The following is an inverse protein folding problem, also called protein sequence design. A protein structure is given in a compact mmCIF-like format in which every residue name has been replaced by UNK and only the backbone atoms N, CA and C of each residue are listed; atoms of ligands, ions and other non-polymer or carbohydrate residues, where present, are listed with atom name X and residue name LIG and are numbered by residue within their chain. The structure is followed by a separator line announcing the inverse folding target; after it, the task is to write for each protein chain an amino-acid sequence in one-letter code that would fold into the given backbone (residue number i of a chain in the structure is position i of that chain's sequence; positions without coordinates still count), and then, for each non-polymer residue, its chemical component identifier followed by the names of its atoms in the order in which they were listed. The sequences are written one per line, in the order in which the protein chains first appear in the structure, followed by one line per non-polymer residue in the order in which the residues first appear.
data_IF_224256320348
#
_entry.id   IF_224256320348
#
_cell.length_a   1.000
_cell.length_b   1.000
_cell.length_c   1.000
_cell.angle_alpha   90.00
_cell.angle_beta   90.00
_cell.angle_gamma   90.00
#
_symmetry.space_group_name_H-M   'P 1'
#
loop_
_entity.id
_entity.type
_entity.pdbx_description
1 polymer ?
#
# COMPACT_ATOMS: atom_id res chain seq x y z
N UNK A 1 -13.68 -7.11 -1.68
CA UNK A 1 -12.39 -7.07 -2.98
C UNK A 1 -13.62 -6.80 -4.25
N UNK A 2 -13.05 -6.12 -5.12
CA UNK A 2 -13.46 -6.35 -6.87
C UNK A 2 -12.71 -6.70 -7.60
N UNK A 3 -11.72 -7.14 -7.28
CA UNK A 3 -10.43 -8.08 -7.70
C UNK A 3 -10.25 -6.95 -9.00
N UNK A 4 -9.83 -5.89 -8.23
CA UNK A 4 -9.26 -5.30 -9.34
C UNK A 4 -8.01 -4.73 -8.78
N UNK A 5 -6.43 -4.81 -9.75
CA UNK A 5 -5.39 -4.60 -9.08
C UNK A 5 -5.52 -2.79 -8.93
N UNK A 6 -3.82 -2.90 -8.26
CA UNK A 6 -4.15 -1.53 -7.65
C UNK A 6 -3.83 -1.06 -8.82
N UNK A 7 -2.81 -0.93 -9.75
CA UNK A 7 -2.09 -0.81 -11.19
C UNK A 7 -2.79 -0.71 -11.89
N UNK A 8 -3.09 -0.23 -13.07
CA UNK A 8 -3.93 0.20 -14.10
C UNK A 8 -4.76 1.01 -13.92
N UNK A 9 -5.44 1.13 -15.54
CA UNK A 9 -7.09 1.98 -15.97
C UNK A 9 -8.65 1.50 -14.97
N UNK A 10 -8.33 0.48 -14.79
CA UNK A 10 -9.38 -0.19 -13.94
C UNK A 10 -10.03 0.22 -12.74
N UNK A 11 -8.27 0.39 -11.75
CA UNK A 11 -8.10 1.40 -10.42
C UNK A 11 -8.00 2.72 -10.50
N UNK A 12 -7.33 3.17 -11.73
CA UNK A 12 -7.61 4.94 -11.84
C UNK A 12 -9.13 5.24 -11.85
N UNK A 13 -10.24 4.40 -13.14
CA UNK A 13 -11.47 4.26 -13.49
C UNK A 13 -12.19 4.23 -12.22
N UNK A 14 -12.16 3.22 -11.23
CA UNK A 14 -12.81 3.22 -9.65
C UNK A 14 -12.41 4.44 -9.04
N UNK A 15 -11.09 5.10 -8.82
CA UNK A 15 -10.78 6.38 -8.45
C UNK A 15 -11.50 7.39 -8.70
N UNK A 16 -11.38 8.01 -9.92
CA UNK A 16 -12.22 9.21 -10.25
C UNK A 16 -13.72 8.85 -9.86
N UNK A 17 -14.55 7.57 -9.84
CA UNK A 17 -15.71 7.69 -9.82
C UNK A 17 -15.73 7.60 -8.11
N UNK A 18 -14.81 7.36 -7.47
CA UNK A 18 -15.47 7.40 -6.05
C UNK A 18 -15.35 9.01 -5.50
N UNK A 19 -14.13 9.51 -5.98
CA UNK A 19 -13.94 10.79 -5.59
C UNK A 19 -14.61 11.67 -6.42
N UNK A 20 -14.79 11.65 -7.16
CA UNK A 20 -15.94 12.77 -8.14
C UNK A 20 -17.37 12.16 -7.14
N UNK A 21 -18.19 11.34 -7.10
CA UNK A 21 -19.14 11.46 -5.89
C UNK A 21 -19.43 11.67 -4.45
N UNK A 22 -17.87 11.67 -3.87
CA UNK A 22 -17.16 12.21 -2.87
C UNK A 22 -17.86 13.70 -2.77
N UNK A 23 -17.09 14.18 -4.05
CA UNK A 23 -16.70 15.62 -4.33
C UNK A 23 -18.55 16.42 -4.23
N UNK A 24 -19.30 15.55 -5.03
CA UNK A 24 -20.60 15.92 -5.59
C UNK A 24 -21.48 15.88 -4.57
N UNK A 25 -21.20 15.24 -3.22
CA UNK A 25 -22.30 14.78 -2.74
C UNK A 25 -21.84 16.15 -1.45
N UNK A 26 -20.50 16.36 -1.16
CA UNK A 26 -19.92 17.16 -0.39
C UNK A 26 -19.94 18.70 -0.83
N UNK A 27 -20.57 18.97 -2.10
CA UNK A 27 -21.40 20.32 -2.76
C UNK A 27 -22.22 20.75 -1.97
N UNK A 28 -23.31 19.30 -2.61
CA UNK A 28 -24.40 19.83 -2.40
C UNK A 28 -25.06 19.69 -0.52
N UNK A 29 -24.28 18.67 -0.12
CA UNK A 29 -24.63 18.77 1.50
C UNK A 29 -24.31 20.40 2.20
N UNK A 30 -22.74 20.92 1.78
CA UNK A 30 -22.27 22.58 2.31
C UNK A 30 -23.77 23.48 1.30
N UNK A 31 -24.26 23.35 0.40
CA UNK A 31 -24.89 24.37 -0.29
C UNK A 31 -26.24 24.13 0.97
N UNK A 32 -27.10 23.28 0.93
CA UNK A 32 -27.98 22.77 1.68
C UNK A 32 -28.00 23.64 3.09
N UNK A 33 -26.94 23.48 3.66
CA UNK A 33 -26.27 24.02 4.77
C UNK A 33 -26.28 25.42 4.55
N UNK A 34 -25.95 26.05 3.69
CA UNK A 34 -25.65 27.08 3.28
C UNK A 34 -27.07 27.77 2.77
N UNK A 35 -28.30 27.15 2.41
CA UNK A 35 -29.10 27.55 2.70
C UNK A 35 -29.92 27.74 3.74
N UNK A 36 -30.01 26.62 4.71
CA UNK A 36 -30.46 27.02 6.59
C UNK A 36 -30.07 27.53 7.48
N UNK A 37 -28.31 27.89 7.09
CA UNK A 37 -27.55 28.58 8.23
C UNK A 37 -26.84 29.84 7.71
N UNK A 38 -26.88 30.00 6.44
CA UNK A 38 -26.23 31.54 5.87
C UNK A 38 -24.88 30.32 5.37
N UNK A 39 -24.74 31.65 4.41
CA UNK A 39 -23.48 30.91 3.82
C UNK A 39 -22.35 31.35 4.22
N UNK A 40 -20.70 30.97 3.78
CA UNK A 40 -19.90 31.55 5.09
C UNK A 40 -19.32 33.14 4.79
N UNK A 41 -19.05 33.66 5.73
CA UNK A 41 -18.65 35.32 5.43
C UNK A 41 -17.68 35.44 4.19
N UNK A 42 -16.75 34.87 4.28
CA UNK A 42 -15.38 35.13 3.44
C UNK A 42 -15.86 34.27 2.23
N UNK A 43 -16.97 33.91 2.13
CA UNK A 43 -17.51 33.23 0.52
C UNK A 43 -18.60 33.70 -0.23
N UNK A 44 -19.26 34.77 0.57
CA UNK A 44 -20.90 35.67 0.15
C UNK A 44 -20.82 35.54 -1.60
N UNK A 45 -22.14 34.81 -1.65
CA UNK A 45 -22.57 34.73 -3.31
C UNK A 45 -22.09 33.59 -3.65
N UNK A 46 -21.75 32.30 -2.74
CA UNK A 46 -21.30 31.04 -3.20
C UNK A 46 -22.09 30.40 -3.33
N UNK A 47 -23.30 30.67 -2.12
CA UNK A 47 -24.14 29.45 -1.59
C UNK A 47 -23.69 28.44 -0.59
N UNK A 48 -22.68 28.29 -0.40
CA UNK A 48 -21.71 27.10 0.31
C UNK A 48 -21.69 27.31 1.68
N UNK A 49 -21.46 26.79 2.39
CA UNK A 49 -21.62 26.79 3.87
C UNK A 49 -19.90 26.91 4.55
N UNK A 50 -19.32 25.88 3.94
CA UNK A 50 -17.51 25.82 3.84
C UNK A 50 -16.58 25.85 2.54
N UNK A 51 -15.83 26.49 3.17
CA UNK A 51 -15.01 26.43 1.66
C UNK A 51 -13.92 25.79 1.18
N UNK A 52 -13.97 25.06 2.42
CA UNK A 52 -13.01 23.85 1.84
C UNK A 52 -13.91 22.27 2.34
N UNK A 53 -14.18 21.00 1.73
CA UNK A 53 -15.19 20.13 1.87
C UNK A 53 -14.26 18.69 2.21
N UNK A 54 -12.70 18.50 1.79
CA UNK A 54 -12.37 17.76 1.42
C UNK A 54 -11.00 17.65 1.32
N UNK A 55 -10.61 16.60 2.32
CA UNK A 55 -8.83 16.25 2.76
C UNK A 55 -9.12 14.57 3.28
N UNK A 56 -8.12 14.54 2.55
CA UNK A 56 -7.92 12.77 2.81
C UNK A 56 -6.77 12.57 4.00
N UNK A 57 -6.73 12.59 4.81
CA UNK A 57 -5.99 12.05 6.53
C UNK A 57 -5.51 10.82 6.20
N UNK A 58 -4.55 10.58 7.15
CA UNK A 58 -4.34 9.40 7.56
C UNK A 58 -5.27 8.70 8.52
N UNK A 59 -5.48 7.44 8.33
CA UNK A 59 -6.79 6.53 9.11
C UNK A 59 -6.69 5.40 10.11
N UNK A 60 -5.07 5.00 10.37
CA UNK A 60 -4.73 3.77 10.53
C UNK A 60 -5.72 3.62 11.73
N UNK A 61 -5.79 3.94 12.75
CA UNK A 61 -6.50 3.64 14.46
C UNK A 61 -8.27 3.26 13.42
N UNK A 62 -8.25 4.18 12.99
CA UNK A 62 -10.02 4.16 12.49
C UNK A 62 -10.05 3.09 11.22
N UNK A 63 -9.67 2.60 10.57
CA UNK A 63 -9.04 1.40 9.19
C UNK A 63 -9.36 0.60 10.44
N UNK A 64 -8.92 -0.17 11.91
CA UNK A 64 -8.69 -1.21 12.46
C UNK A 64 -10.24 -0.90 12.94
N UNK A 65 -10.32 0.04 13.10
CA UNK A 65 -12.24 0.10 14.26
C UNK A 65 -13.10 -0.36 13.28
N UNK A 66 -13.37 0.18 11.73
CA UNK A 66 -14.07 -0.32 10.78
C UNK A 66 -13.82 -1.65 10.13
N UNK A 67 -13.41 -2.27 10.92
CA UNK A 67 -13.39 -4.37 10.66
C UNK A 67 -12.26 -4.19 9.97
N UNK A 68 -11.01 -3.93 10.23
CA UNK A 68 -9.56 -3.63 9.48
C UNK A 68 -10.02 -3.70 7.98
N UNK A 69 -10.38 -2.90 7.73
CA UNK A 69 -10.15 -1.92 6.10
C UNK A 69 -9.13 -1.04 6.25
N UNK A 70 -8.98 -1.03 4.57
CA UNK A 70 -7.35 -0.77 4.32
C UNK A 70 -7.30 0.52 5.04
N UNK A 71 -5.80 1.11 5.63
CA UNK A 71 -5.39 2.68 5.50
C UNK A 71 -5.43 3.55 4.49
N UNK A 72 -6.73 4.55 4.80
CA UNK A 72 -6.65 5.73 4.23
C UNK A 72 -6.91 5.25 2.09
N UNK A 73 -6.50 6.12 1.63
CA UNK A 73 -6.21 5.20 -0.10
C UNK A 73 -4.85 4.66 -0.13
N UNK A 74 -4.21 4.08 0.64
CA UNK A 74 -3.20 3.32 0.70
C UNK A 74 -2.89 1.88 0.08
N UNK A 75 -2.29 1.09 -0.95
CA UNK A 75 -2.27 0.06 -0.70
C UNK A 75 -1.92 -0.94 0.37
N UNK A 76 -2.72 -2.16 0.56
CA UNK A 76 -2.19 -3.04 2.15
C UNK A 76 -0.51 -3.12 2.15
N UNK A 77 -0.26 -2.85 3.49
CA UNK A 77 1.59 -3.27 3.65
C UNK A 77 1.70 -4.68 3.22
N UNK A 78 0.83 -5.33 3.96
CA UNK A 78 0.96 -6.54 3.75
C UNK A 78 -0.40 -7.47 3.95
N UNK A 79 0.03 -8.83 3.21
CA UNK A 79 -1.68 -9.97 3.39
C UNK A 79 -1.55 -10.27 4.50
N UNK A 80 -0.43 -10.62 4.72
CA UNK A 80 -0.47 -11.00 6.85
C UNK A 80 0.46 -10.35 7.75
N UNK A 81 0.00 -9.53 8.65
CA UNK A 81 0.89 -8.68 9.71
C UNK A 81 0.59 -9.41 11.60
N UNK A 82 1.40 -8.34 12.34
CA UNK A 82 0.96 -8.90 13.51
C UNK A 82 0.81 -7.78 14.36
N UNK A 83 -0.36 -7.55 14.39
CA UNK A 83 -1.08 -6.30 15.25
C UNK A 83 -0.38 -6.21 16.99
N UNK A 84 0.14 -5.56 17.32
CA UNK A 84 0.55 -5.49 18.76
C UNK A 84 -0.62 -4.54 19.31
N UNK A 85 -0.84 -5.15 20.23
CA UNK A 85 -1.91 -4.08 21.63
C UNK A 85 -1.02 -4.04 22.99
N UNK A 86 -1.30 -3.50 23.53
CA UNK A 86 -1.36 -3.74 25.35
C UNK A 86 -1.80 -4.98 26.00
N UNK A 87 -2.32 -5.48 25.67
CA UNK A 87 -3.07 -6.86 26.01
C UNK A 87 -2.19 -8.16 25.28
N UNK A 88 -1.79 -8.15 24.63
CA UNK A 88 -0.85 -8.93 23.40
C UNK A 88 -0.82 -8.92 22.17
N UNK A 89 -0.06 -9.78 21.30
CA UNK A 89 -0.05 -9.66 19.58
C UNK A 89 -0.82 -10.45 18.81
N UNK A 90 -1.60 -10.18 17.70
CA UNK A 90 -2.57 -10.68 17.10
C UNK A 90 -2.36 -10.64 15.95
N UNK A 91 -2.36 -12.24 15.47
CA UNK A 91 -2.11 -12.25 13.61
C UNK A 91 -3.40 -11.38 12.76
N UNK A 92 -3.21 -10.52 11.73
CA UNK A 92 -4.38 -10.02 11.20
C UNK A 92 -3.76 -10.44 9.71
N UNK A 93 -5.29 -11.34 9.21
CA UNK A 93 -5.36 -11.67 7.79
C UNK A 93 -5.91 -10.76 6.84
N UNK A 94 -5.72 -10.48 5.91
CA UNK A 94 -6.16 -10.16 4.53
C UNK A 94 -7.78 -11.37 4.19
N UNK A 95 -8.79 -10.75 5.04
CA UNK A 95 -10.12 -11.48 4.76
C UNK A 95 -10.36 -11.48 3.15
N UNK A 96 -10.08 -10.69 2.36
CA UNK A 96 -10.49 -10.88 1.11
C UNK A 96 -9.15 -11.92 0.32
N UNK A 97 -7.69 -11.80 1.01
CA UNK A 97 -7.04 -12.89 0.57
C UNK A 97 -7.54 -14.77 0.87
N UNK A 98 -8.16 -14.31 1.96
CA UNK A 98 -8.59 -15.34 3.39
C UNK A 98 -9.59 -16.13 2.00
N UNK A 99 -10.54 -15.62 1.76
CA UNK A 99 -11.68 -15.89 0.81
C UNK A 99 -11.10 -16.66 -0.53
N UNK A 100 -10.20 -16.04 -0.90
CA UNK A 100 -9.73 -16.61 -2.42
C UNK A 100 -8.90 -17.72 -1.95
N UNK A 101 -8.51 -18.10 -0.81
CA UNK A 101 -7.57 -19.25 -0.91
C UNK A 101 -8.70 -20.34 0.08
N UNK A 102 -9.22 -19.89 0.67
CA UNK A 102 -10.89 -20.67 0.51
C UNK A 102 -11.27 -21.64 -0.28
N UNK A 103 -11.37 -20.31 -1.67
CA UNK A 103 -12.12 -20.82 -2.79
C UNK A 103 -11.35 -22.40 -4.00
N UNK A 104 -9.67 -22.02 -3.03
CA UNK A 104 -9.11 -23.13 -3.90
C UNK A 104 -8.55 -24.24 -3.23
N UNK A 105 -9.31 -24.60 -1.46
CA UNK A 105 -8.81 -25.23 -0.87
C UNK A 105 -7.22 -25.27 -0.28
N UNK A 106 -6.73 -24.09 -0.54
CA UNK A 106 -5.56 -23.64 0.16
C UNK A 106 -5.53 -22.30 1.27
N UNK A 107 -6.58 -22.35 2.01
CA UNK A 107 -6.74 -21.88 3.29
C UNK A 107 -6.10 -22.36 4.84
N UNK A 108 -4.64 -23.28 4.60
CA UNK A 108 -4.35 -23.55 5.27
C UNK A 108 -3.47 -22.52 6.80
N UNK A 109 -3.23 -23.56 8.04
CA UNK A 109 -1.85 -22.51 8.60
C UNK A 109 -0.21 -22.22 7.78
N UNK A 110 -0.12 -23.23 7.27
CA UNK A 110 0.93 -23.58 6.51
C UNK A 110 0.97 -22.89 5.63
N UNK A 111 0.16 -21.96 4.58
CA UNK A 111 -0.09 -21.75 3.42
C UNK A 111 0.01 -19.70 4.02
N UNK A 112 -0.54 -19.78 5.29
CA UNK A 112 -0.33 -18.48 5.79
C UNK A 112 0.96 -18.02 6.60
N UNK A 113 1.96 -19.34 7.11
CA UNK A 113 2.96 -19.19 7.59
C UNK A 113 4.10 -18.46 5.98
N UNK A 114 3.68 -19.26 5.17
CA UNK A 114 4.53 -19.53 4.22
C UNK A 114 4.76 -18.17 3.65
N UNK A 115 3.47 -17.36 3.27
CA UNK A 115 3.15 -15.99 3.37
C UNK A 115 3.49 -14.72 4.55
N UNK A 116 3.27 -15.23 5.29
CA UNK A 116 4.29 -14.77 6.92
C UNK A 116 5.53 -14.46 6.40
N UNK A 117 6.44 -15.83 6.10
CA UNK A 117 7.75 -15.24 6.06
C UNK A 117 8.24 -14.56 4.74
N UNK A 118 7.54 -14.36 4.01
CA UNK A 118 8.12 -13.64 2.41
C UNK A 118 6.90 -12.15 2.94
N UNK A 119 6.99 -11.52 4.38
CA UNK A 119 6.75 -10.24 4.62
C UNK A 119 5.17 -10.36 4.33
N UNK A 120 4.46 -10.90 4.16
CA UNK A 120 2.86 -10.74 3.67
C UNK A 120 2.59 -10.88 2.12
N UNK A 121 3.80 -11.38 1.72
CA UNK A 121 3.63 -11.55 -0.29
C UNK A 121 3.28 -12.72 -0.16
N UNK A 122 2.16 -12.52 -1.48
CA UNK A 122 1.60 -14.21 -2.02
C UNK A 122 2.24 -14.31 -3.51
N UNK A 123 3.72 -13.59 -3.74
CA UNK A 123 4.05 -13.73 -5.52
C UNK A 123 4.57 -14.85 -5.41
N UNK A 124 5.22 -15.61 -4.29
CA UNK A 124 5.82 -16.78 -4.70
C UNK A 124 4.47 -18.06 -4.65
N UNK A 125 3.70 -17.63 -4.66
CA UNK A 125 2.60 -18.84 -4.28
C UNK A 125 1.85 -19.25 -5.61
N UNK A 126 2.70 -20.87 -6.02
CA UNK A 126 2.53 -21.15 -7.76
C UNK A 126 1.03 -21.31 -8.04
N UNK A 127 0.08 -21.58 -7.08
CA UNK A 127 -0.94 -22.04 -7.28
C UNK A 127 -1.74 -20.59 -7.66
N UNK A 128 -1.49 -19.14 -7.20
CA UNK A 128 -2.23 -18.10 -7.71
C UNK A 128 -1.89 -17.83 -9.29
N UNK A 129 -2.71 -17.55 -10.21
CA UNK A 129 -3.09 -16.81 -11.37
C UNK A 129 -2.18 -15.43 -11.25
N UNK A 130 -1.77 -15.28 -12.02
CA UNK A 130 -0.75 -13.68 -12.15
C UNK A 130 -1.78 -12.50 -11.86
N UNK A 131 -3.05 -12.62 -12.12
CA UNK A 131 -4.12 -11.91 -12.02
C UNK A 131 -4.32 -11.79 -10.36
N UNK A 132 -4.56 -12.64 -10.48
CA UNK A 132 -4.47 -12.86 -8.43
C UNK A 132 -3.24 -12.32 -7.80
N UNK A 133 -2.06 -12.71 -8.30
CA UNK A 133 -0.71 -11.97 -7.35
C UNK A 133 -0.88 -10.44 -7.84
N UNK A 134 -1.20 -10.06 -8.91
CA UNK A 134 -1.76 -8.78 -9.02
C UNK A 134 -2.57 -7.73 -8.39
N UNK A 135 -3.97 -8.98 -7.79
CA UNK A 135 -4.90 -8.12 -7.07
C UNK A 135 -4.26 -8.08 -5.55
N UNK A 136 -3.41 -8.95 -5.05
CA UNK A 136 -2.88 -8.77 -3.50
C UNK A 136 -1.23 -8.62 -3.84
N UNK A 137 -0.81 -7.90 -4.91
CA UNK A 137 0.40 -7.23 -4.25
C UNK A 137 0.48 -5.94 -3.06
N UNK A 138 1.65 -6.49 -2.29
CA UNK A 138 2.12 -5.28 -1.21
C UNK A 138 2.81 -3.69 -1.49
N UNK A 139 2.04 -3.02 -0.69
CA UNK A 139 2.56 -1.66 -0.37
C UNK A 139 3.78 -1.53 -1.09
N UNK A 140 5.13 -2.10 -1.07
CA UNK A 140 6.44 -2.46 -1.35
C UNK A 140 6.54 -3.04 -2.92
N UNK A 141 5.31 -3.79 -3.49
CA UNK A 141 5.56 -4.68 -5.18
C UNK A 141 5.08 -3.66 -5.42
N UNK A 142 4.23 -2.58 -5.35
CA UNK A 142 3.35 -1.76 -6.40
C UNK A 142 4.42 -0.83 -7.15
N UNK A 143 4.22 -0.62 -8.46
CA UNK A 143 5.16 0.51 -8.85
C UNK A 143 4.25 1.95 -8.35
N UNK A 144 5.20 2.69 -7.57
CA UNK A 144 4.99 4.01 -7.16
C UNK A 144 4.23 4.74 -7.26
N UNK A 145 4.85 4.66 -9.07
CA UNK A 145 4.36 5.85 -9.65
C UNK A 145 2.59 5.62 -10.00
N UNK A 146 2.14 4.25 -9.99
CA UNK A 146 0.86 4.37 -9.62
C UNK A 146 0.47 4.63 -8.80
N UNK A 147 1.09 5.01 -7.29
CA UNK A 147 0.07 5.68 -6.16
C UNK A 147 0.61 6.85 -6.28
N UNK A 148 1.13 7.69 -6.59
CA UNK A 148 1.43 8.76 -7.25
C UNK A 148 0.54 9.66 -8.47
N UNK A 149 0.51 8.39 -9.22
CA UNK A 149 -0.76 8.92 -10.49
C UNK A 149 -2.20 8.96 -10.02
N UNK A 150 -2.52 7.65 -8.98
CA UNK A 150 -3.56 7.84 -8.41
C UNK A 150 -4.59 9.31 -7.60
N UNK A 151 -2.76 9.40 -6.72
CA UNK A 151 -3.18 10.93 -6.19
C UNK A 151 -3.09 11.89 -6.71
N UNK A 152 -2.69 12.07 -7.84
CA UNK A 152 -2.62 13.12 -9.08
C UNK A 152 -3.95 13.03 -9.34
N UNK A 153 -4.85 12.78 -9.72
CA UNK A 153 -5.96 12.24 -10.36
C UNK A 153 -7.08 12.86 -9.20
N UNK A 154 -7.03 12.01 -8.15
CA UNK A 154 -7.99 12.48 -7.45
C UNK A 154 -7.76 14.01 -7.02
N UNK A 155 -6.68 14.38 -7.03
CA UNK A 155 -6.74 15.86 -6.49
C UNK A 155 -7.72 16.94 -7.24
N UNK A 156 -8.07 16.56 -8.54
CA UNK A 156 -9.28 17.45 -9.23
C UNK A 156 -10.22 17.17 -7.85
N UNK A 157 -10.74 16.65 -7.60
CA UNK A 157 -11.61 16.71 -6.57
C UNK A 157 -11.70 16.98 -5.01
N UNK A 158 -9.92 17.21 -4.52
CA UNK A 158 -10.00 17.31 -3.50
C UNK A 158 -9.34 19.03 -2.97
N UNK A 159 -9.98 19.78 -2.58
CA UNK A 159 -9.62 21.12 -2.11
C UNK A 159 -8.89 21.33 -1.85
N UNK A 160 -8.40 20.55 -0.42
CA UNK A 160 -7.39 20.40 0.55
C UNK A 160 -6.20 19.60 -0.24
N UNK A 161 -5.51 18.97 0.19
CA UNK A 161 -4.50 17.58 0.46
C UNK A 161 -4.86 16.24 0.86
N UNK A 162 -4.37 15.20 0.51
CA UNK A 162 -4.09 13.76 0.92
C UNK A 162 -2.50 13.46 1.39
N UNK A 163 -2.35 12.78 2.49
CA UNK A 163 -1.11 12.10 3.03
C UNK A 163 -1.19 11.28 2.01
N UNK A 164 -0.08 11.15 1.20
CA UNK A 164 0.35 10.21 -0.03
C UNK A 164 1.50 9.46 1.13
N UNK A 165 1.68 8.11 1.16
CA UNK A 165 2.54 7.59 1.82
C UNK A 165 3.14 6.62 0.75
N UNK A 166 4.36 6.76 0.48
CA UNK A 166 5.34 6.09 -0.59
C UNK A 166 6.02 4.74 -0.25
N UNK A 167 6.17 3.79 -0.72
CA UNK A 167 6.53 2.47 -0.21
C UNK A 167 8.39 1.76 -0.86
N UNK A 168 9.09 2.08 -0.54
CA UNK A 168 10.03 1.08 -1.24
C UNK A 168 11.02 -0.18 -0.66
N UNK A 169 11.28 -0.90 -1.36
CA UNK A 169 11.92 -2.20 -1.06
C UNK A 169 13.44 -2.29 -1.48
N UNK A 170 13.93 -1.81 -0.79
CA UNK A 170 15.46 -1.52 -1.32
C UNK A 170 16.40 -3.03 -1.29
N UNK A 171 17.02 -3.19 -2.85
CA UNK A 171 17.91 -4.47 -3.17
C UNK A 171 18.67 -4.94 -2.10
N UNK A 172 19.06 -6.20 -1.68
CA UNK A 172 19.48 -6.85 -0.85
C UNK A 172 20.99 -6.40 -1.26
N UNK A 173 21.77 -6.29 0.34
CA UNK A 173 22.89 -5.44 0.12
C UNK A 173 24.20 -6.44 -0.62
N UNK A 174 24.03 -7.56 -1.11
CA UNK A 174 24.39 -8.41 -1.85
C UNK A 174 24.56 -8.39 -3.40
N UNK A 175 23.12 -7.03 -3.54
CA UNK A 175 23.19 -6.71 -4.69
C UNK A 175 24.26 -6.52 -6.06
N UNK A 176 24.79 -6.23 -7.21
CA UNK A 176 25.52 -5.00 -7.85
C UNK A 176 25.23 -4.34 -7.32
N UNK A 177 26.11 -3.23 -7.45
CA UNK A 177 26.29 -1.41 -7.19
C UNK A 177 25.22 -0.61 -8.51
N UNK A 178 25.15 -1.30 -9.69
CA UNK A 178 24.37 -0.99 -11.22
C UNK A 178 22.57 -1.40 -10.07
N UNK A 179 22.42 -2.45 -9.64
CA UNK A 179 20.92 -2.86 -9.34
C UNK A 179 20.93 -1.65 -8.06
N UNK A 180 21.52 -0.98 -6.90
CA UNK A 180 21.40 0.04 -6.02
C UNK A 180 21.36 1.21 -6.56
N UNK A 181 22.10 1.30 -7.71
CA UNK A 181 21.99 3.06 -8.49
C UNK A 181 20.72 3.00 -9.32
N UNK A 182 20.08 1.68 -10.09
CA UNK A 182 18.86 1.76 -10.48
C UNK A 182 17.50 1.99 -9.87
N UNK A 183 17.99 1.68 -8.64
CA UNK A 183 17.03 1.49 -7.10
C UNK A 183 16.64 3.08 -6.47
N UNK A 184 17.80 3.56 -6.65
CA UNK A 184 18.14 4.89 -5.90
C UNK A 184 17.73 5.71 -7.11
N UNK A 185 17.62 5.96 -8.48
CA UNK A 185 17.11 6.96 -9.67
C UNK A 185 15.72 6.19 -9.61
N UNK A 186 15.10 5.01 -9.19
CA UNK A 186 14.01 5.29 -9.28
C UNK A 186 13.03 5.43 -7.99
N UNK A 187 13.67 5.88 -6.75
CA UNK A 187 13.08 6.57 -5.46
C UNK A 187 13.11 7.64 -6.07
N UNK A 188 13.84 8.13 -6.55
CA UNK A 188 13.99 9.65 -7.14
C UNK A 188 13.13 10.09 -7.90
N UNK A 189 13.20 9.23 -9.06
CA UNK A 189 12.24 9.46 -10.02
C UNK A 189 10.69 9.90 -9.51
N UNK A 190 10.43 8.50 -8.76
CA UNK A 190 8.80 8.66 -7.80
C UNK A 190 8.89 10.02 -7.35
N UNK A 191 9.90 10.33 -6.14
CA UNK A 191 9.75 12.14 -5.60
C UNK A 191 9.56 12.95 -6.76
N UNK A 192 10.35 13.03 -7.66
CA UNK A 192 10.17 14.15 -8.58
C UNK A 192 8.87 14.34 -9.31
N UNK A 193 8.12 12.96 -9.81
CA UNK A 193 6.82 13.03 -10.63
C UNK A 193 5.76 13.80 -9.61
N UNK A 194 6.23 12.69 -8.45
CA UNK A 194 5.08 13.26 -6.68
C UNK A 194 5.49 14.55 -7.37
N UNK A 195 6.25 15.51 -6.74
CA UNK A 195 6.66 16.76 -5.89
C UNK A 195 5.84 17.58 -7.34
N UNK A 196 6.01 17.30 -8.77
CA UNK A 196 5.08 18.11 -10.12
C UNK A 196 4.01 17.99 -9.82
N UNK A 197 3.14 16.72 -9.57
CA UNK A 197 2.46 16.50 -9.64
C UNK A 197 1.35 16.72 -8.58
N UNK A 198 1.71 16.76 -7.29
CA UNK A 198 1.25 16.48 -6.13
C UNK A 198 1.66 17.94 -4.71
N UNK A 199 0.50 17.68 -4.46
CA UNK A 199 0.05 19.12 -3.03
C UNK A 199 1.34 18.82 -1.98
N UNK A 200 1.06 17.71 -1.84
CA UNK A 200 2.10 16.78 -0.83
C UNK A 200 2.21 15.99 -0.59
N UNK A 201 3.48 15.28 -0.43
CA UNK A 201 4.00 13.64 -0.01
C UNK A 201 4.26 14.00 1.64
N UNK A 202 4.12 12.33 1.98
CA UNK A 202 3.92 12.30 3.59
C UNK A 202 5.14 11.37 3.82
N UNK A 203 5.07 10.22 4.23
CA UNK A 203 6.35 9.79 4.86
C UNK A 203 7.13 8.57 3.25
N UNK A 204 8.09 8.53 3.22
CA UNK A 204 8.66 7.57 2.62
C UNK A 204 8.70 6.36 3.20
N UNK A 205 8.67 5.21 3.26
CA UNK A 205 8.57 4.17 3.99
C UNK A 205 9.73 3.44 3.02
N UNK A 206 10.66 2.77 3.85
CA UNK A 206 11.93 1.49 3.34
C UNK A 206 11.43 0.49 4.56
N UNK A 207 12.08 -0.24 4.04
CA UNK A 207 12.65 -1.28 4.56
C UNK A 207 14.10 -1.59 5.35
N UNK A 208 15.12 -1.94 5.97
CA UNK A 208 16.26 -1.95 6.30
C UNK A 208 16.67 -2.97 5.02
N UNK A 209 17.83 -2.55 4.16
CA UNK A 209 18.40 -3.78 3.55
C UNK A 209 19.37 -5.05 4.27
N UNK A 210 19.23 -4.80 5.77
CA UNK A 210 19.82 -5.54 6.88
C UNK A 210 18.73 -5.97 7.35
N UNK A 211 18.04 -7.18 7.19
CA UNK A 211 16.69 -7.74 8.04
C UNK A 211 17.44 -8.46 8.86
N UNK A 212 17.67 -8.88 9.97
CA UNK A 212 17.86 -10.07 11.14
C UNK A 212 17.40 -11.16 10.32
N UNK A 213 17.83 -12.51 10.49
CA UNK A 213 17.30 -13.72 9.84
C UNK A 213 16.09 -14.11 9.76
N UNK A 214 15.23 -13.52 9.28
CA UNK A 214 13.83 -14.35 8.59
C UNK A 214 13.69 -15.76 9.62
N UNK A 215 13.45 -15.80 11.20
CA UNK A 215 13.42 -17.23 11.89
C UNK A 215 12.60 -18.07 11.33
N UNK A 216 11.79 -17.88 10.39
CA UNK A 216 10.73 -18.96 9.87
C UNK A 216 10.90 -19.34 8.69
N UNK A 217 12.64 -18.88 8.11
CA UNK A 217 13.00 -19.75 6.72
C UNK A 217 14.05 -20.43 7.63
N UNK A 218 13.76 -21.70 7.00
CA UNK A 218 14.75 -23.06 7.42
C UNK A 218 15.57 -22.92 5.84
N UNK A 219 16.66 -22.26 6.75
CA UNK A 219 17.76 -22.56 5.64
C UNK A 219 18.07 -23.84 5.59
N UNK A 220 18.27 -24.87 4.31
CA UNK A 220 19.17 -25.55 4.76
C UNK A 220 20.70 -25.84 5.22
N UNK A 221 21.01 -26.62 5.77
CA UNK A 221 22.30 -26.58 6.06
C UNK A 221 22.90 -27.52 5.17
N UNK A 222 23.65 -26.45 4.34
CA UNK A 222 24.82 -27.27 3.41
C UNK A 222 25.83 -28.50 4.45
N UNK A 223 26.06 -29.60 4.27
CA UNK A 223 27.20 -29.96 5.06
C UNK A 223 28.30 -29.66 3.71
N UNK A 224 29.10 -29.01 4.50
CA UNK A 224 30.58 -28.69 4.14
C UNK A 224 31.39 -29.43 4.27
N UNK A 225 31.49 -30.74 5.42
CA UNK A 225 32.65 -31.93 5.41
C UNK A 225 32.45 -32.63 4.13
N UNK A 226 32.41 -32.13 3.02
CA UNK A 226 32.73 -33.19 1.55
C UNK A 226 33.44 -31.56 0.88
N UNK A 227 33.67 -30.43 1.33
CA UNK A 227 34.66 -29.49 -0.07
C UNK A 227 35.95 -30.06 0.93
N UNK A 228 37.30 -30.67 0.14
CA UNK A 228 38.32 -30.30 -0.02
C UNK A 228 38.74 -28.83 -0.24
N UNK A 229 39.59 -28.06 0.61
CA UNK A 229 40.24 -26.98 0.47
C UNK A 229 41.00 -26.85 -0.65
N UNK A 230 40.51 -26.29 -1.84
CA UNK A 230 41.50 -26.22 -2.87
C UNK A 230 42.35 -25.03 -2.07
N UNK A 231 42.41 -24.41 -1.27
CA UNK A 231 43.08 -23.42 -0.60
C UNK A 231 44.61 -23.65 0.17
N UNK A 232 44.87 -25.12 -0.03
CA UNK A 232 45.74 -25.75 0.73
C UNK A 232 47.25 -26.46 -0.33
N UNK A 233 46.70 -26.22 -1.30
CA UNK A 233 47.65 -26.42 -2.69
C UNK A 233 48.09 -25.74 -3.15
N UNK A 234 48.68 -24.74 -2.56
CA UNK A 234 49.47 -24.02 -3.51
C UNK A 234 50.61 -23.03 -2.24
#
# INVERSE_FOLDING_TARGET
CKNIPFEGLYASSFNHRVFSNIKSKAVEASMALGGERGEAPDMQGSGLRNAHLMAVAPNASSSIICNGASPSIEPSRANIYTHKTLTGSYKVQNKYLEKLLKSKNKNTPEVWKDISAYDGSVQHLDFLTDKEKEVFKTAPEINQIWVVEHAHQRQAYICQSQSVNLFFAPPKATEPQEIHDEYLQYVNDVHWIGAKNLKSLYYLRSDAARNAENVNIKIPRINLEGVECIACEG
#
